data_IF_177788231634
#
_entry.id   IF_177788231634
#
_cell.length_a   1.000
_cell.length_b   1.000
_cell.length_c   1.000
_cell.angle_alpha   90.00
_cell.angle_beta   90.00
_cell.angle_gamma   90.00
#
_symmetry.space_group_name_H-M   'P 1'
#
loop_
_entity.id
_entity.type
_entity.pdbx_description
1 polymer ?
#
# COMPACT_ATOMS: atom_id res chain seq x y z
N UNK A 1 43.20 31.54 -6.96
CA UNK A 1 42.73 30.67 -7.70
C UNK A 1 41.63 30.22 -6.59
N UNK A 2 40.19 30.61 -6.48
CA UNK A 2 39.43 29.79 -5.97
C UNK A 2 38.14 29.06 -6.81
N UNK A 3 38.27 27.76 -6.71
CA UNK A 3 37.06 26.96 -7.08
C UNK A 3 36.13 27.80 -6.42
N UNK A 4 34.89 27.86 -6.95
CA UNK A 4 33.86 27.77 -7.17
C UNK A 4 33.26 26.58 -7.07
N UNK A 5 32.30 25.66 -6.13
CA UNK A 5 31.69 24.17 -6.57
C UNK A 5 30.31 24.88 -6.61
N UNK A 6 29.78 24.88 -7.65
CA UNK A 6 28.27 25.06 -7.34
C UNK A 6 27.39 23.63 -7.33
N UNK A 7 27.00 23.78 -6.20
CA UNK A 7 25.99 22.56 -5.61
C UNK A 7 24.67 22.80 -6.31
N UNK A 8 24.50 21.96 -7.67
CA UNK A 8 23.78 21.56 -8.70
C UNK A 8 22.83 20.11 -7.67
N UNK A 9 21.92 20.81 -7.48
CA UNK A 9 20.92 19.89 -6.81
C UNK A 9 20.25 19.37 -7.96
N UNK A 10 20.89 17.95 -8.69
CA UNK A 10 20.02 17.11 -9.29
C UNK A 10 18.67 17.32 -9.27
N UNK A 11 18.02 17.74 -9.88
CA UNK A 11 16.19 17.48 -10.02
C UNK A 11 15.83 16.15 -10.17
N UNK A 12 15.60 15.36 -9.70
CA UNK A 12 15.17 14.06 -9.96
C UNK A 12 13.84 14.18 -10.97
N UNK A 13 14.04 13.63 -12.21
CA UNK A 13 13.36 13.76 -13.47
C UNK A 13 11.48 13.38 -12.46
N UNK A 14 10.84 13.72 -12.29
CA UNK A 14 9.45 13.64 -11.84
C UNK A 14 8.77 13.28 -13.32
N UNK A 15 7.72 12.02 -12.99
CA UNK A 15 7.17 11.45 -14.21
C UNK A 15 6.31 12.62 -14.94
N UNK A 16 6.28 12.59 -16.49
CA UNK A 16 5.75 13.31 -17.30
C UNK A 16 4.08 13.41 -16.63
N UNK A 17 3.60 14.43 -16.38
CA UNK A 17 2.71 14.47 -15.47
C UNK A 17 1.14 14.51 -16.48
N UNK A 18 1.18 14.41 -18.11
CA UNK A 18 0.53 14.23 -19.08
C UNK A 18 0.39 12.72 -19.29
N UNK A 19 1.11 11.67 -18.72
CA UNK A 19 0.61 10.11 -19.42
C UNK A 19 -0.17 9.88 -18.39
N UNK A 20 -0.38 10.25 -17.03
CA UNK A 20 -0.38 9.36 -15.94
C UNK A 20 -2.07 9.68 -15.71
N UNK A 21 -2.91 10.45 -15.73
CA UNK A 21 -4.56 10.60 -15.33
C UNK A 21 -5.35 9.84 -16.16
N UNK A 22 -4.85 8.36 -15.97
CA UNK A 22 -6.67 7.84 -16.23
C UNK A 22 -7.39 7.50 -14.88
N UNK A 23 -8.27 7.35 -14.80
CA UNK A 23 -9.59 7.36 -14.10
C UNK A 23 -9.47 6.10 -13.22
N UNK A 24 -8.66 4.85 -13.99
CA UNK A 24 -7.96 3.84 -13.07
C UNK A 24 -6.93 3.11 -14.11
N UNK A 25 -6.23 2.30 -13.76
CA UNK A 25 -5.24 1.13 -14.39
C UNK A 25 -5.01 0.17 -13.64
N UNK A 26 -4.60 -1.00 -14.46
CA UNK A 26 -4.55 -2.35 -13.55
C UNK A 26 -2.70 -2.27 -13.64
N UNK A 27 -2.21 -2.60 -12.23
CA UNK A 27 -0.73 -3.10 -12.49
C UNK A 27 -0.17 -4.70 -12.21
N UNK A 28 0.03 -4.77 -13.02
CA UNK A 28 0.70 -6.56 -12.99
C UNK A 28 1.97 -6.92 -12.81
N UNK A 29 2.33 -7.70 -11.60
CA UNK A 29 3.47 -8.03 -11.40
C UNK A 29 3.34 -8.99 -10.27
N UNK A 30 4.35 -8.88 -9.22
CA UNK A 30 4.59 -9.68 -7.99
C UNK A 30 4.71 -9.34 -7.00
N UNK A 31 4.41 -9.96 -5.91
CA UNK A 31 4.60 -9.95 -4.49
C UNK A 31 5.44 -10.78 -3.94
N UNK A 32 6.80 -10.50 -3.37
CA UNK A 32 7.82 -10.96 -2.53
C UNK A 32 7.63 -10.67 -0.82
N UNK A 33 7.48 -11.86 -0.49
CA UNK A 33 8.09 -11.86 1.32
C UNK A 33 9.51 -12.44 1.13
N UNK A 34 10.21 -12.03 1.88
CA UNK A 34 11.78 -12.36 2.91
C UNK A 34 12.11 -12.54 4.05
N UNK A 35 11.64 -13.23 4.88
CA UNK A 35 11.69 -13.11 6.04
C UNK A 35 13.44 -13.98 6.58
N UNK A 36 14.05 -12.87 7.35
CA UNK A 36 15.68 -13.06 7.67
C UNK A 36 15.95 -13.60 9.06
N UNK A 37 14.59 -13.27 10.23
CA UNK A 37 14.83 -13.97 11.61
C UNK A 37 13.68 -14.53 11.55
N UNK A 38 13.66 -15.58 12.75
CA UNK A 38 14.22 -16.28 13.08
C UNK A 38 14.63 -17.45 12.41
N UNK A 39 13.79 -17.79 11.31
CA UNK A 39 14.06 -18.73 10.99
C UNK A 39 13.51 -18.23 9.44
N UNK A 40 14.74 -18.56 8.09
CA UNK A 40 14.41 -17.96 6.72
C UNK A 40 13.35 -18.47 6.48
N UNK A 41 12.70 -17.49 5.52
CA UNK A 41 11.51 -18.13 4.60
C UNK A 41 10.99 -16.97 3.64
N UNK A 42 10.99 -17.72 2.31
CA UNK A 42 10.92 -16.92 0.99
C UNK A 42 10.09 -17.24 0.30
N UNK A 43 8.96 -16.41 0.04
CA UNK A 43 8.13 -16.68 -1.43
C UNK A 43 7.57 -15.75 -2.44
N UNK A 44 7.43 -15.72 -3.56
CA UNK A 44 7.20 -14.88 -4.51
C UNK A 44 5.60 -15.54 -5.20
N UNK A 45 4.71 -14.58 -5.16
CA UNK A 45 3.43 -14.98 -6.15
C UNK A 45 3.14 -13.75 -7.10
N UNK A 46 3.02 -14.10 -8.11
CA UNK A 46 2.52 -13.36 -9.26
C UNK A 46 0.54 -12.84 -8.66
N UNK A 47 0.57 -11.14 -8.55
CA UNK A 47 -0.57 -10.88 -8.59
C UNK A 47 -1.14 -9.89 -9.65
N UNK A 48 -2.30 -9.08 -9.20
CA UNK A 48 -2.48 -7.54 -9.73
C UNK A 48 -2.96 -7.18 -9.27
N UNK A 49 -2.99 -5.71 -8.83
CA UNK A 49 -3.68 -4.43 -8.51
C UNK A 49 -4.20 -3.73 -9.17
N UNK A 50 -5.10 -2.77 -8.93
CA UNK A 50 -5.65 -1.60 -9.41
C UNK A 50 -5.00 -0.33 -8.73
N UNK A 51 -5.05 0.60 -9.70
CA UNK A 51 -4.92 2.38 -8.78
C UNK A 51 -6.34 2.82 -9.38
N UNK A 52 -6.80 2.99 -8.90
CA UNK A 52 -7.67 4.13 -9.13
C UNK A 52 -8.33 5.90 -8.23
N UNK A 53 -8.33 6.58 -9.25
CA UNK A 53 -8.88 7.78 -8.77
C UNK A 53 -9.57 8.02 -8.03
N UNK A 54 -9.66 8.91 -6.48
CA UNK A 54 -11.30 8.43 -6.14
C UNK A 54 -12.34 9.91 -6.17
N UNK A 55 -11.64 11.04 -7.20
CA UNK A 55 -12.21 11.62 -7.82
C UNK A 55 -12.87 11.72 -9.24
N UNK A 56 -12.62 10.36 -9.75
CA UNK A 56 -12.85 10.04 -11.21
C UNK A 56 -13.76 8.66 -11.41
N UNK A 57 -14.50 8.26 -10.39
CA UNK A 57 -14.95 6.84 -10.04
C UNK A 57 -16.49 6.52 -11.42
N UNK A 58 -16.88 7.52 -11.69
CA UNK A 58 -18.09 7.75 -12.44
C UNK A 58 -17.52 7.41 -13.77
N UNK A 59 -16.19 7.95 -13.91
CA UNK A 59 -15.35 7.83 -15.37
C UNK A 59 -14.67 6.49 -15.57
N UNK A 60 -13.67 5.99 -14.19
CA UNK A 60 -13.69 4.75 -13.60
C UNK A 60 -14.53 3.57 -14.41
N UNK A 61 -15.54 3.94 -14.08
CA UNK A 61 -16.66 2.93 -14.52
C UNK A 61 -17.22 2.67 -15.50
N UNK A 62 -16.77 3.24 -16.53
CA UNK A 62 -17.17 3.37 -17.75
C UNK A 62 -15.89 2.56 -18.63
N UNK A 63 -14.79 2.43 -18.32
CA UNK A 63 -13.57 2.16 -18.76
C UNK A 63 -14.16 0.22 -19.67
N UNK A 64 -14.62 -0.36 -18.49
CA UNK A 64 -14.68 -1.70 -19.67
C UNK A 64 -16.29 -2.19 -18.93
N UNK A 65 -17.11 -2.75 -20.00
CA UNK A 65 -17.93 -3.69 -19.41
C UNK A 65 -17.96 -4.86 -18.62
N UNK A 66 -16.80 -5.28 -18.60
CA UNK A 66 -16.19 -6.06 -17.27
C UNK A 66 -16.03 -5.70 -15.66
N UNK A 67 -15.98 -4.02 -15.96
CA UNK A 67 -15.56 -3.67 -14.47
C UNK A 67 -16.58 -2.64 -13.97
N UNK A 68 -16.66 -2.21 -12.58
CA UNK A 68 -17.78 -1.87 -12.16
C UNK A 68 -17.16 -0.99 -10.90
N UNK A 69 -17.94 0.06 -10.52
CA UNK A 69 -17.65 0.81 -9.51
C UNK A 69 -18.97 0.68 -8.54
N UNK A 70 -18.92 0.64 -7.24
CA UNK A 70 -20.27 0.21 -6.59
C UNK A 70 -21.28 -0.77 -6.91
N UNK A 71 -21.17 -1.34 -7.77
CA UNK A 71 -22.35 -2.26 -8.30
C UNK A 71 -20.82 -3.87 -8.88
N UNK A 72 -21.71 -5.27 -8.31
CA UNK A 72 -21.39 -6.43 -9.05
C UNK A 72 -21.13 -6.33 -10.33
N UNK A 73 -19.46 -7.14 -10.64
CA UNK A 73 -19.21 -7.53 -12.17
C UNK A 73 -18.57 -8.61 -11.48
N UNK A 74 -17.55 -8.45 -13.43
CA UNK A 74 -16.38 -9.91 -13.15
C UNK A 74 -15.09 -9.30 -12.20
N UNK A 75 -15.08 -8.02 -12.59
CA UNK A 75 -14.15 -7.07 -11.85
C UNK A 75 -14.89 -5.83 -11.43
N UNK A 76 -14.74 -5.80 -9.85
CA UNK A 76 -15.20 -4.16 -9.61
C UNK A 76 -14.04 -4.07 -8.37
N UNK A 77 -14.08 -2.41 -8.11
CA UNK A 77 -14.65 -1.78 -6.99
C UNK A 77 -15.67 -1.15 -6.00
N UNK A 78 -15.07 -1.59 -4.76
CA UNK A 78 -16.28 -1.11 -4.01
C UNK A 78 -15.73 0.06 -2.63
N UNK A 79 -16.35 1.20 -2.67
CA UNK A 79 -15.81 2.26 -1.59
C UNK A 79 -16.47 1.59 0.04
N UNK A 80 -17.11 1.14 -0.08
CA UNK A 80 -17.87 0.06 1.03
C UNK A 80 -16.56 -0.89 1.97
N UNK A 81 -15.68 -1.23 0.87
CA UNK A 81 -14.74 -2.57 1.33
C UNK A 81 -13.47 -1.56 1.95
N UNK A 82 -13.44 0.13 2.05
CA UNK A 82 -12.69 0.52 2.71
C UNK A 82 -13.32 1.50 3.82
N UNK A 83 -14.42 1.73 3.88
CA UNK A 83 -15.28 2.44 4.63
C UNK A 83 -15.76 1.48 5.54
N UNK A 84 -15.40 0.28 6.18
CA UNK A 84 -16.11 -0.08 7.70
C UNK A 84 -15.45 0.22 8.67
N UNK A 85 -16.45 0.69 9.87
CA UNK A 85 -15.96 1.30 10.79
C UNK A 85 -15.93 3.16 10.60
N UNK A 86 -16.19 3.57 9.55
CA UNK A 86 -16.32 5.09 8.80
C UNK A 86 -17.99 5.36 9.04
N UNK A 87 -17.50 6.98 9.40
CA UNK A 87 -19.05 7.85 9.46
C UNK A 87 -19.42 8.33 8.03
N UNK A 88 -18.25 8.36 7.60
CA UNK A 88 -18.83 9.40 6.39
C UNK A 88 -19.20 8.38 4.99
N UNK A 89 -19.77 8.95 4.57
CA UNK A 89 -20.52 8.39 3.38
C UNK A 89 -20.05 7.97 1.88
N UNK A 90 -18.64 8.60 1.39
CA UNK A 90 -17.36 8.62 0.24
C UNK A 90 -16.14 8.27 1.07
N UNK A 91 -15.79 7.28 0.40
CA UNK A 91 -14.63 7.14 0.60
C UNK A 91 -13.20 8.23 0.39
N UNK A 92 -13.84 9.09 -0.64
CA UNK A 92 -12.95 10.69 -0.77
C UNK A 92 -12.70 11.55 0.59
N UNK A 93 -14.20 11.84 0.91
CA UNK A 93 -14.45 12.27 2.18
C UNK A 93 -13.76 11.22 3.68
N UNK A 94 -14.02 10.08 3.66
CA UNK A 94 -13.19 9.24 4.67
C UNK A 94 -11.75 9.94 4.76
N UNK A 95 -10.90 9.52 3.97
CA UNK A 95 -9.75 10.07 3.56
C UNK A 95 -9.30 11.23 3.93
N UNK A 96 -9.89 12.43 3.20
CA UNK A 96 -9.71 13.78 3.81
C UNK A 96 -10.36 13.89 5.04
N UNK A 97 -11.11 13.85 6.16
CA UNK A 97 -11.15 13.50 7.16
C UNK A 97 -10.31 13.06 7.96
N UNK A 98 -9.61 11.77 7.34
CA UNK A 98 -8.08 11.31 8.47
C UNK A 98 -6.89 12.09 8.09
N UNK A 99 -6.67 12.53 7.26
CA UNK A 99 -5.60 13.77 6.21
C UNK A 99 -5.54 15.00 6.86
N UNK A 100 -7.09 15.97 7.04
CA UNK A 100 -6.85 16.53 8.54
C UNK A 100 -6.98 16.57 9.54
N UNK A 101 -7.26 15.12 10.24
CA UNK A 101 -6.71 14.91 11.43
C UNK A 101 -5.20 14.88 11.71
N UNK A 102 -4.87 14.28 10.56
CA UNK A 102 -2.95 14.38 10.56
C UNK A 102 -2.39 15.38 10.45
N UNK A 103 -2.91 16.53 10.71
CA UNK A 103 -2.50 18.03 10.37
C UNK A 103 -2.23 18.25 8.70
N UNK A 104 -2.70 17.65 7.80
CA UNK A 104 -2.89 18.74 6.54
C UNK A 104 -3.92 20.11 6.87
N UNK A 105 -2.98 20.81 6.11
CA UNK A 105 -4.09 21.89 6.32
C UNK A 105 -4.94 22.58 5.59
N UNK A 106 -5.31 21.43 4.61
CA UNK A 106 -6.16 21.82 3.05
C UNK A 106 -6.45 20.31 2.71
N UNK A 107 -7.18 20.12 2.13
CA UNK A 107 -7.84 18.56 1.56
C UNK A 107 -6.71 18.47 0.23
N UNK A 108 -6.85 17.41 0.07
CA UNK A 108 -6.17 17.29 -1.25
C UNK A 108 -6.45 17.48 -2.27
N UNK A 109 -5.87 17.54 -3.30
CA UNK A 109 -6.38 17.92 -4.54
C UNK A 109 -7.17 16.94 -5.55
N UNK A 110 -6.22 15.59 -4.89
CA UNK A 110 -6.56 14.03 -5.85
C UNK A 110 -5.98 13.33 -5.10
N UNK A 111 -6.74 12.46 -4.90
CA UNK A 111 -6.21 10.82 -4.13
C UNK A 111 -6.67 9.56 -5.23
N UNK A 112 -5.21 8.84 -5.26
CA UNK A 112 -5.25 7.48 -6.27
C UNK A 112 -5.03 6.26 -4.71
N UNK A 113 -6.06 5.75 -5.42
CA UNK A 113 -6.15 4.40 -4.15
C UNK A 113 -5.28 3.31 -5.30
N UNK A 114 -4.28 2.67 -4.87
CA UNK A 114 -3.98 1.37 -5.24
C UNK A 114 -4.11 0.12 -3.77
N UNK A 115 -4.97 -0.73 -4.83
CA UNK A 115 -5.82 -1.33 -3.84
C UNK A 115 -6.08 -3.22 -4.91
N UNK A 116 -6.36 -3.90 -4.30
CA UNK A 116 -6.97 -5.32 -5.15
C UNK A 116 -8.41 -5.32 -5.33
N UNK A 117 -8.75 -5.23 -6.64
CA UNK A 117 -10.05 -5.17 -7.09
C UNK A 117 -10.91 -6.85 -6.41
N UNK A 118 -12.46 -6.41 -6.86
CA UNK A 118 -12.95 -7.45 -6.39
C UNK A 118 -12.93 -8.22 -7.65
N UNK A 119 -12.95 -9.86 -7.77
CA UNK A 119 -13.11 -10.49 -8.23
C UNK A 119 -14.00 -11.57 -8.02
N UNK A 120 -14.87 -11.53 -8.83
CA UNK A 120 -16.54 -12.39 -8.97
C UNK A 120 -17.26 -12.27 -7.37
N UNK A 121 -17.13 -10.97 -6.80
CA UNK A 121 -17.83 -10.41 -5.12
C UNK A 121 -16.41 -10.62 -4.56
N UNK A 122 -15.53 -11.22 -4.51
CA UNK A 122 -14.44 -11.42 -3.26
C UNK A 122 -13.43 -10.45 -3.33
N UNK A 123 -13.22 -10.25 -2.18
CA UNK A 123 -11.82 -9.20 -2.11
C UNK A 123 -11.05 -9.63 -1.19
N UNK A 124 -9.85 -9.69 -0.94
CA UNK A 124 -9.06 -9.01 0.40
C UNK A 124 -7.77 -8.48 0.16
N UNK A 125 -7.64 -7.43 0.40
CA UNK A 125 -6.55 -6.14 0.76
C UNK A 125 -5.95 -6.56 1.62
N UNK A 126 -4.74 -6.85 1.73
CA UNK A 126 -3.46 -7.02 2.84
C UNK A 126 -3.10 -5.77 3.07
N UNK A 127 -3.27 -5.33 2.29
CA UNK A 127 -2.47 -3.43 2.74
C UNK A 127 -3.16 -2.63 0.62
N UNK A 128 -3.45 -1.80 1.24
CA UNK A 128 -4.02 -0.59 0.45
C UNK A 128 -3.30 1.02 0.81
N UNK A 129 -3.16 1.20 -0.32
CA UNK A 129 -1.79 2.77 -0.49
C UNK A 129 -2.95 3.46 -1.02
N UNK A 130 -2.95 4.77 -0.44
CA UNK A 130 -3.64 6.17 -1.10
C UNK A 130 -2.35 6.72 -1.08
N UNK A 131 -2.66 7.51 -1.95
CA UNK A 131 -1.86 9.01 -2.98
C UNK A 131 -2.43 9.98 -2.43
N UNK A 132 -1.79 10.99 -1.77
CA UNK A 132 -2.87 12.18 -1.59
C UNK A 132 -1.88 13.21 -1.99
N UNK A 133 -2.48 13.82 -3.20
CA UNK A 133 -1.51 14.73 -3.48
C UNK A 133 -2.33 16.16 -3.69
N UNK A 134 -1.15 17.90 -3.02
CA UNK A 134 -1.05 18.88 -3.54
C UNK A 134 -1.66 19.57 -4.47
N UNK A 135 -1.78 20.75 -4.56
CA UNK A 135 -1.83 21.44 -5.76
C UNK A 135 -1.17 21.86 -6.64
N UNK A 136 -0.14 21.34 -6.52
CA UNK A 136 1.23 21.02 -7.24
C UNK A 136 1.35 19.83 -7.64
N UNK A 137 0.48 18.89 -7.77
CA UNK A 137 1.07 17.41 -7.92
C UNK A 137 1.52 16.76 -7.34
N UNK A 138 2.13 17.33 -6.38
CA UNK A 138 3.63 16.45 -5.30
C UNK A 138 2.63 15.72 -3.94
N UNK A 139 3.15 14.40 -3.79
CA UNK A 139 2.08 13.81 -3.07
C UNK A 139 2.42 14.50 -1.63
N UNK A 140 1.53 14.55 -0.91
CA UNK A 140 1.25 15.20 0.60
C UNK A 140 1.32 14.57 1.48
N UNK A 141 0.73 13.45 1.00
CA UNK A 141 0.80 12.06 2.15
C UNK A 141 0.50 11.08 1.86
N UNK A 142 0.58 9.87 2.42
CA UNK A 142 0.47 8.56 2.24
C UNK A 142 -0.54 7.67 3.27
N UNK A 143 -1.14 7.04 3.15
CA UNK A 143 -2.12 6.60 3.54
C UNK A 143 -1.80 4.67 3.48
N UNK A 144 -1.87 4.50 4.66
CA UNK A 144 -1.35 2.60 4.59
C UNK A 144 -2.44 2.18 5.39
N UNK A 145 -3.47 1.64 4.55
CA UNK A 145 -4.43 0.81 4.90
C UNK A 145 -4.49 -0.88 5.32
N UNK A 146 -3.78 -1.37 6.46
CA UNK A 146 -3.44 -2.78 6.45
C UNK A 146 -4.70 -4.02 7.15
N UNK A 147 -4.91 -4.75 6.26
CA UNK A 147 -5.80 -5.68 6.84
C UNK A 147 -4.98 -6.53 7.59
N UNK A 148 -5.75 -7.64 8.42
CA UNK A 148 -5.64 -9.27 8.44
C UNK A 148 -6.09 -10.24 8.28
N UNK A 149 -5.93 -11.38 8.51
CA UNK A 149 -7.10 -12.70 8.16
C UNK A 149 -8.29 -12.48 9.30
N UNK A 150 -8.12 -11.67 10.24
CA UNK A 150 -9.16 -12.18 11.15
C UNK A 150 -10.24 -11.23 10.85
N UNK A 151 -10.36 -10.25 9.70
CA UNK A 151 -11.15 -9.19 9.71
C UNK A 151 -11.13 -7.81 10.16
N UNK A 152 -10.01 -7.65 10.74
CA UNK A 152 -9.72 -6.07 11.73
C UNK A 152 -9.05 -5.31 10.44
N UNK A 153 -9.24 -3.99 10.74
CA UNK A 153 -8.24 -3.34 9.89
C UNK A 153 -7.77 -2.25 10.78
N UNK A 154 -6.21 -1.68 10.68
CA UNK A 154 -5.48 -0.32 10.85
C UNK A 154 -5.23 0.34 9.74
N UNK A 155 -5.49 1.93 10.03
CA UNK A 155 -4.77 2.96 9.23
C UNK A 155 -3.81 4.05 9.58
N UNK A 156 -2.53 3.96 8.76
CA UNK A 156 -1.09 4.92 9.40
C UNK A 156 -1.73 6.15 8.11
N UNK A 157 -1.47 6.92 9.12
CA UNK A 157 -2.14 8.52 7.87
C UNK A 157 -0.19 9.28 8.37
N UNK A 158 0.42 8.98 6.78
CA UNK A 158 1.57 9.43 7.08
C UNK A 158 1.74 10.74 6.39
N UNK A 159 2.42 11.83 6.77
CA UNK A 159 2.27 13.55 5.95
C UNK A 159 3.61 12.95 4.99
N UNK A 160 3.80 13.21 4.20
CA UNK A 160 5.28 13.97 3.42
C UNK A 160 5.77 14.82 3.63
N UNK A 161 7.28 14.94 4.86
CA UNK A 161 8.33 15.59 5.21
C UNK A 161 8.77 16.05 4.21
N UNK A 162 9.86 17.07 5.04
CA UNK A 162 10.82 17.45 3.63
C UNK A 162 12.05 16.25 4.48
N UNK A 163 12.15 15.77 2.80
CA UNK A 163 13.15 15.06 3.19
C UNK A 163 12.81 13.38 3.12
N UNK A 164 11.38 13.27 2.64
CA UNK A 164 10.72 11.85 2.75
C UNK A 164 11.13 11.55 0.74
N UNK A 165 10.76 12.71 0.09
CA UNK A 165 10.49 12.19 -1.01
C UNK A 165 12.62 12.22 -1.55
N UNK A 166 12.22 10.99 -2.29
CA UNK A 166 13.62 10.34 -2.75
C UNK A 166 13.58 10.18 -3.98
N UNK A 167 14.80 9.82 -5.01
CA UNK A 167 14.99 9.21 -6.36
C UNK A 167 14.18 7.76 -6.23
N UNK A 168 14.38 7.28 -5.59
CA UNK A 168 14.11 5.49 -4.96
C UNK A 168 12.66 5.31 -4.65
N UNK A 169 11.37 6.85 -4.28
CA UNK A 169 10.34 6.92 -3.71
C UNK A 169 10.42 7.69 -2.11
N UNK A 170 8.87 7.69 -1.68
CA UNK A 170 8.86 8.25 -0.95
C UNK A 170 9.12 7.05 0.49
N UNK A 171 9.93 7.84 1.02
CA UNK A 171 10.47 7.16 2.33
C UNK A 171 9.89 7.83 3.81
N UNK A 172 9.09 6.65 4.82
CA UNK A 172 8.29 6.85 5.57
C UNK A 172 8.58 5.76 6.67
N UNK A 173 8.24 6.09 7.89
CA UNK A 173 8.84 5.09 8.81
C UNK A 173 7.45 4.92 9.93
N UNK A 174 7.12 3.70 10.62
CA UNK A 174 5.72 3.89 11.89
C UNK A 174 6.43 2.79 12.32
N UNK A 175 5.76 2.90 13.91
CA UNK A 175 5.82 1.79 14.98
C UNK A 175 4.87 0.76 14.76
N UNK A 176 5.03 -0.14 14.38
CA UNK A 176 4.05 -1.49 14.35
C UNK A 176 3.31 -1.77 15.53
N UNK A 177 1.77 -1.12 14.85
CA UNK A 177 0.44 -1.29 15.84
C UNK A 177 -0.52 -2.53 15.56
N UNK A 178 -0.35 -2.70 14.56
CA UNK A 178 -1.04 -3.65 14.14
C UNK A 178 -0.32 -4.77 14.12
N UNK A 179 -1.38 -6.06 14.87
CA UNK A 179 -1.36 -7.34 14.66
C UNK A 179 -1.33 -8.08 13.15
N UNK A 180 -0.70 -8.46 12.34
CA UNK A 180 -1.03 -8.98 10.73
C UNK A 180 -0.66 -10.58 10.90
N UNK A 181 0.17 -10.80 11.44
CA UNK A 181 0.70 -12.36 11.28
C UNK A 181 0.82 -13.46 13.40
N UNK A 182 0.65 -14.48 13.13
CA UNK A 182 0.73 -14.94 14.40
C UNK A 182 1.93 -15.62 14.51
N UNK A 183 3.20 -15.34 13.53
CA UNK A 183 4.90 -15.58 13.69
C UNK A 183 5.42 -14.17 13.37
N UNK A 184 5.09 -12.84 14.59
CA UNK A 184 5.74 -11.35 14.01
C UNK A 184 5.30 -10.92 15.53
N UNK A 185 6.37 -10.68 16.11
CA UNK A 185 6.11 -9.80 17.39
C UNK A 185 5.92 -8.15 17.19
N UNK A 186 5.15 -7.83 18.29
CA UNK A 186 4.36 -6.34 17.88
C UNK A 186 5.38 -5.31 18.01
N UNK A 187 6.77 -5.39 18.85
CA UNK A 187 7.84 -4.58 19.16
C UNK A 187 8.70 -4.23 17.63
N UNK A 188 8.27 -3.71 16.71
CA UNK A 188 9.00 -3.68 15.32
C UNK A 188 8.05 -2.41 14.65
N UNK A 189 9.11 -2.21 13.61
CA UNK A 189 9.02 -1.08 13.22
C UNK A 189 8.88 -1.24 11.29
N UNK A 190 8.05 -0.70 10.89
CA UNK A 190 7.73 -0.28 9.72
C UNK A 190 8.84 0.66 8.85
N UNK A 191 9.40 0.70 7.85
CA UNK A 191 10.42 1.05 7.04
C UNK A 191 9.68 1.02 5.43
N UNK A 192 8.49 1.95 5.41
CA UNK A 192 8.03 1.95 4.08
C UNK A 192 9.01 2.76 3.01
N UNK A 193 9.28 2.22 1.91
CA UNK A 193 9.82 3.22 0.28
C UNK A 193 8.54 2.85 -0.70
N UNK A 194 7.83 3.79 -0.76
CA UNK A 194 6.89 3.72 -1.86
C UNK A 194 7.17 4.45 -3.38
N UNK A 195 7.13 4.06 -4.56
CA UNK A 195 7.24 4.99 -5.70
C UNK A 195 5.93 5.60 -5.71
N UNK A 196 6.08 6.82 -6.74
CA UNK A 196 4.70 7.72 -7.02
C UNK A 196 4.06 6.84 -7.80
N UNK A 197 2.68 6.31 -8.47
CA UNK A 197 2.28 5.59 -9.38
C UNK A 197 2.61 6.02 -10.71
N UNK A 198 3.41 5.23 -11.45
CA UNK A 198 3.77 5.89 -12.91
C UNK A 198 4.00 4.31 -13.95
N UNK A 199 4.80 4.24 -14.85
CA UNK A 199 4.79 3.15 -15.43
C UNK A 199 5.22 1.73 -14.47
N UNK A 200 5.64 1.81 -13.55
CA UNK A 200 6.09 0.71 -12.27
C UNK A 200 6.02 1.57 -11.10
N UNK A 201 4.63 0.78 -10.35
CA UNK A 201 4.49 1.17 -9.02
C UNK A 201 5.08 -0.45 -7.97
N UNK A 202 6.53 -0.01 -7.67
CA UNK A 202 7.10 -0.53 -6.41
C UNK A 202 6.73 -0.20 -4.86
N UNK A 203 6.45 -1.24 -4.27
CA UNK A 203 5.99 -0.98 -2.42
C UNK A 203 7.80 -1.49 -2.37
N UNK A 204 7.97 -1.30 -1.04
CA UNK A 204 9.37 -1.92 -0.08
C UNK A 204 8.77 -1.75 1.12
N UNK A 205 8.84 -2.58 2.06
CA UNK A 205 8.15 -2.73 3.23
C UNK A 205 9.29 -3.18 4.35
N UNK A 206 9.98 -2.40 5.11
CA UNK A 206 11.19 -3.61 5.97
C UNK A 206 11.00 -3.32 7.43
N UNK A 207 10.75 -4.43 7.91
CA UNK A 207 10.13 -4.69 9.47
C UNK A 207 11.60 -4.73 9.98
N UNK A 208 12.20 -4.17 11.22
CA UNK A 208 12.50 -3.62 11.69
C UNK A 208 12.48 -3.90 13.32
N UNK A 209 13.18 -4.88 14.16
CA UNK A 209 13.22 -4.76 15.76
C UNK A 209 14.69 -4.74 16.26
N UNK A 210 14.62 -4.63 17.73
CA UNK A 210 15.78 -3.82 17.98
C UNK A 210 17.45 -4.58 17.75
N UNK A 211 17.30 -5.95 17.35
CA UNK A 211 18.12 -6.40 16.72
C UNK A 211 17.97 -6.23 15.14
N UNK A 212 17.49 -5.37 14.49
CA UNK A 212 17.54 -5.15 13.35
C UNK A 212 16.63 -5.86 11.95
N UNK A 213 17.03 -6.04 10.96
CA UNK A 213 15.88 -5.83 9.91
C UNK A 213 15.83 -7.63 10.09
N UNK A 214 14.06 -8.24 10.17
CA UNK A 214 14.21 -9.32 10.25
C UNK A 214 13.17 -10.21 9.10
N UNK A 215 12.46 -8.92 7.95
CA UNK A 215 11.08 -9.35 7.43
C UNK A 215 11.15 -7.99 6.12
N UNK A 216 11.17 -8.46 4.90
CA UNK A 216 11.06 -7.82 3.80
C UNK A 216 9.75 -8.23 3.16
N UNK A 217 9.00 -7.33 2.44
CA UNK A 217 7.72 -7.30 2.00
C UNK A 217 8.03 -6.28 0.78
N UNK A 218 7.91 -6.88 -0.65
CA UNK A 218 8.35 -6.03 -2.17
C UNK A 218 6.78 -6.26 -3.05
N UNK A 219 6.40 -5.14 -3.29
CA UNK A 219 5.32 -5.50 -4.34
C UNK A 219 6.27 -4.55 -6.01
N UNK A 220 6.02 -5.58 -7.09
CA UNK A 220 6.44 -4.52 -7.86
C UNK A 220 5.50 -5.02 -9.02
N UNK A 221 4.51 -3.93 -9.34
CA UNK A 221 4.00 -4.18 -10.77
C UNK A 221 4.47 -3.19 -11.95
N UNK A 222 3.63 -3.69 -13.16
CA UNK A 222 3.63 -2.57 -14.53
C UNK A 222 2.69 -2.32 -14.64
N UNK A 223 2.07 -1.02 -15.23
CA UNK A 223 1.07 -0.79 -15.69
C UNK A 223 0.32 -1.24 -16.74
N UNK A 224 -0.69 -1.13 -16.37
CA UNK A 224 -1.81 -1.68 -18.15
C UNK A 224 -3.25 -0.96 -17.98
N UNK A 225 -3.54 -0.60 -19.23
CA UNK A 225 -4.65 -0.18 -19.67
C UNK A 225 -5.56 -0.88 -18.16
N UNK A 226 -6.59 -0.22 -17.88
CA UNK A 226 -8.08 -0.95 -17.66
C UNK A 226 -9.18 -1.21 -18.29
N UNK A 227 -8.96 -2.19 -19.16
CA UNK A 227 -9.43 -2.63 -20.24
C UNK A 227 -10.26 -4.36 -20.74
N UNK A 228 -11.12 -4.19 -20.97
CA UNK A 228 -11.51 -5.64 -21.24
C UNK A 228 -10.80 -6.43 -21.43
N UNK A 229 -9.79 -6.24 -22.17
CA UNK A 229 -8.38 -7.41 -22.88
C UNK A 229 -7.53 -7.12 -21.68
N UNK A 230 -7.19 -6.34 -20.79
CA UNK A 230 -6.69 -6.50 -19.49
C UNK A 230 -7.01 -7.76 -18.45
N UNK A 231 -8.50 -7.19 -18.07
CA UNK A 231 -9.14 -8.01 -17.07
C UNK A 231 -9.30 -9.19 -17.44
N UNK A 232 -9.41 -10.02 -18.98
CA UNK A 232 -9.28 -11.06 -19.26
C UNK A 232 -8.35 -11.61 -19.15
N UNK A 233 -6.96 -11.20 -19.41
CA UNK A 233 -5.22 -11.56 -19.48
C UNK A 233 -5.06 -11.47 -17.94
N UNK A 234 -5.58 -10.58 -17.49
CA UNK A 234 -5.44 -10.46 -15.57
C UNK A 234 -6.06 -12.10 -15.03
N UNK A 235 -7.27 -12.72 -15.55
CA UNK A 235 -7.99 -13.95 -14.69
C UNK A 235 -7.73 -14.77 -15.26
N UNK A 236 -7.08 -14.72 -16.75
CA UNK A 236 -6.35 -16.02 -17.45
C UNK A 236 -5.32 -16.39 -16.86
N UNK A 237 -4.21 -15.43 -16.67
CA UNK A 237 -2.78 -15.53 -15.89
C UNK A 237 -2.86 -15.48 -14.46
N UNK A 238 -3.61 -15.07 -13.72
CA UNK A 238 -3.77 -15.01 -12.66
C UNK A 238 -5.45 -15.32 -12.30
N UNK A 239 -5.74 -16.69 -11.91
CA UNK A 239 -7.25 -16.78 -11.79
C UNK A 239 -7.56 -16.90 -10.43
N UNK A 240 -8.72 -16.29 -10.16
CA UNK A 240 -9.06 -16.17 -8.55
C UNK A 240 -8.26 -15.85 -7.31
N UNK A 241 -7.74 -14.54 -8.12
CA UNK A 241 -6.82 -13.46 -6.98
C UNK A 241 -6.74 -13.65 -6.04
N UNK A 242 -7.78 -13.59 -5.25
CA UNK A 242 -8.69 -13.17 -3.90
C UNK A 242 -8.36 -14.46 -3.28
N UNK A 243 -8.91 -15.88 -3.84
CA UNK A 243 -8.61 -16.76 -3.32
C UNK A 243 -7.00 -17.29 -3.11
N UNK A 244 -6.29 -16.94 -4.00
CA UNK A 244 -4.38 -17.35 -3.81
C UNK A 244 -4.23 -16.64 -3.04
N UNK A 245 -4.53 -15.08 -2.86
CA UNK A 245 -3.99 -14.40 -1.76
C UNK A 245 -3.76 -15.11 -0.64
N UNK A 246 -5.69 -15.49 -0.13
CA UNK A 246 -6.04 -15.94 1.25
C UNK A 246 -5.28 -17.17 1.40
N UNK A 247 -5.57 -18.09 0.64
CA UNK A 247 -4.59 -19.46 0.47
C UNK A 247 -3.37 -19.26 0.93
N UNK A 248 -2.86 -18.42 0.04
CA UNK A 248 -1.27 -18.35 0.06
C UNK A 248 -1.14 -17.98 1.08
N UNK A 249 -1.74 -16.69 2.22
CA UNK A 249 -1.35 -16.47 3.27
C UNK A 249 -1.34 -17.68 4.62
N UNK A 250 -2.19 -18.62 4.28
CA UNK A 250 -2.91 -19.71 5.16
C UNK A 250 -1.28 -20.85 5.01
N UNK A 251 -1.00 -20.84 3.56
CA UNK A 251 -0.28 -21.78 3.19
C UNK A 251 1.29 -21.91 3.98
N UNK A 252 1.50 -20.40 3.71
CA UNK A 252 3.01 -19.88 4.17
C UNK A 252 2.74 -19.67 5.72
N UNK A 253 1.70 -19.19 6.31
CA UNK A 253 1.54 -19.75 7.04
C UNK A 253 2.06 -20.91 8.44
N UNK A 254 1.34 -21.98 8.01
CA UNK A 254 1.44 -23.56 7.77
C UNK A 254 2.83 -24.04 6.95
N UNK A 255 3.96 -23.44 6.70
CA UNK A 255 4.95 -23.64 6.46
C UNK A 255 5.57 -22.83 7.74
N UNK A 256 5.72 -21.59 8.17
CA UNK A 256 6.10 -21.37 8.91
C UNK A 256 6.42 -21.73 10.42
N UNK A 257 5.01 -22.48 11.06
CA UNK A 257 4.55 -23.40 11.96
C UNK A 257 5.36 -24.33 12.16
N UNK A 258 5.25 -25.63 10.59
CA UNK A 258 6.55 -26.53 10.75
C UNK A 258 7.62 -26.46 10.79
N UNK A 259 8.11 -25.34 10.35
CA UNK A 259 9.27 -24.90 10.51
C UNK A 259 9.96 -24.45 11.91
N UNK A 260 9.02 -24.52 13.20
CA UNK A 260 8.65 -24.05 14.22
C UNK A 260 9.07 -22.92 14.95
N UNK A 261 8.34 -21.79 13.99
CA UNK A 261 8.00 -21.14 14.23
C UNK A 261 6.95 -20.54 15.75
N UNK A 262 7.86 -20.19 16.67
CA UNK A 262 7.11 -19.59 18.24
C UNK A 262 5.53 -18.51 17.79
N UNK A 263 4.19 -19.25 18.12
CA UNK A 263 2.98 -18.12 18.18
C UNK A 263 2.95 -17.39 18.54
N UNK A 264 2.96 -15.92 18.30
CA UNK A 264 2.45 -15.04 19.24
C UNK A 264 0.80 -14.86 19.49
N UNK A 265 0.45 -14.05 20.60
CA UNK A 265 -0.52 -14.45 20.94
C UNK A 265 -0.99 -13.17 20.65
N UNK A 266 -2.15 -13.08 19.75
CA UNK A 266 -2.70 -11.65 20.05
C UNK A 266 -3.15 -10.72 20.50
N UNK A 267 -2.58 -9.13 20.25
CA UNK A 267 -3.44 -8.44 21.45
C UNK A 267 -4.39 -7.94 21.21
N UNK A 268 -4.83 -7.06 22.33
CA UNK A 268 -6.21 -6.30 21.91
C UNK A 268 -5.89 -5.41 20.63
N UNK A 269 -6.67 -5.14 20.15
CA UNK A 269 -7.17 -4.56 18.82
C UNK A 269 -6.65 -2.78 18.94
N UNK A 270 -5.73 -2.48 17.76
CA UNK A 270 -5.04 -0.36 18.18
C UNK A 270 -6.55 0.34 18.21
N UNK A 271 -6.42 1.54 17.95
CA UNK A 271 -7.14 2.25 17.18
C UNK A 271 -7.60 2.08 16.05
N UNK A 272 -8.37 2.33 15.49
CA UNK A 272 -8.83 2.39 13.54
C UNK A 272 -7.92 3.22 12.69
N UNK A 273 -6.81 4.02 13.55
CA UNK A 273 -6.26 4.83 12.93
C UNK A 273 -5.38 5.48 13.37
N UNK A 274 -3.87 5.75 12.97
CA UNK A 274 -2.90 6.64 13.57
C UNK A 274 -2.51 7.53 12.57
N UNK A 275 -1.83 8.59 13.62
CA UNK A 275 -0.90 9.87 12.88
C UNK A 275 0.12 10.54 13.03
N UNK A 276 0.51 9.42 14.49
CA UNK A 276 2.45 10.40 14.46
C UNK A 276 2.74 8.98 14.78
N UNK A 277 4.09 9.04 14.91
CA UNK A 277 4.56 7.83 15.18
C UNK A 277 4.59 7.83 17.05
N UNK A 278 4.46 6.55 17.56
CA UNK A 278 4.87 6.32 18.97
C UNK A 278 5.50 5.85 19.67
N UNK A 279 7.08 6.12 18.89
CA UNK A 279 8.51 6.61 19.42
C UNK A 279 8.85 5.63 20.18
N UNK A 280 8.44 4.38 20.31
CA UNK A 280 9.13 3.32 21.35
C UNK A 280 10.75 2.52 20.89
N UNK A 281 11.23 3.28 19.45
CA UNK A 281 12.58 2.95 19.70
C UNK A 281 13.39 4.39 18.86
N UNK A 282 13.87 4.82 19.66
CA UNK A 282 14.57 6.31 19.30
C UNK A 282 15.95 5.69 18.28
N UNK A 283 15.98 6.51 17.07
CA UNK A 283 16.84 5.90 15.95
C UNK A 283 18.37 5.71 16.14
N UNK A 284 18.48 4.83 16.95
CA UNK A 284 20.27 4.40 16.68
C UNK A 284 20.68 3.77 15.30
N UNK A 285 19.87 3.10 14.15
CA UNK A 285 20.14 2.83 12.97
C UNK A 285 20.33 3.75 11.85
N UNK A 286 21.80 4.32 11.85
CA UNK A 286 22.40 5.05 11.09
C UNK A 286 21.89 5.26 9.73
N UNK A 287 22.07 6.37 9.33
CA UNK A 287 22.12 6.92 8.18
C UNK A 287 23.00 6.24 7.27
N UNK A 288 23.09 5.66 6.43
CA UNK A 288 23.62 5.52 5.71
C UNK A 288 23.73 6.45 4.33
#
# INVERSE_FOLDING_TARGET
MTMNATNETEKVPLPDPKATHAPACLYVGDVMHQRMKPVGHRFRYKVYSMLIDLDHLVEADALSPLFSVNRSNVMSFHEADHLRGATQTSLRAHIDALLMKAGLDQPATRIELACYPRIFGQVFNPLSVYYAYGPDDQPVALVYEVRNTFGEKHTYVCKVEAGDLTPAGIRQSRSKLFYVSPFVEMEARYNFRMTIPGEQLKWRILETDPSGPFLAATYCGTRRPLSTRSILACLLQIPLLTWKIVGGIHYEALKLWLKGMRYVPRPAPPPTASFRDQGKFDSQVAKP
#
